data_IF_853395675154
#
_entry.id   IF_853395675154
#
_cell.length_a   1.000
_cell.length_b   1.000
_cell.length_c   1.000
_cell.angle_alpha   90.00
_cell.angle_beta   90.00
_cell.angle_gamma   90.00
#
_symmetry.space_group_name_H-M   'P 1'
#
loop_
_entity.id
_entity.type
_entity.pdbx_description
1 polymer ?
#
# COMPACT_ATOMS: atom_id res chain seq x y z
N UNK A 1 44.73 19.81 69.82
CA UNK A 1 43.03 19.68 69.98
C UNK A 1 42.50 20.46 68.13
N UNK A 2 42.44 20.06 67.17
CA UNK A 2 42.42 20.79 66.56
C UNK A 2 41.33 19.69 65.23
N UNK A 3 40.03 20.76 65.19
CA UNK A 3 38.94 19.41 64.51
C UNK A 3 38.71 20.63 63.42
N UNK A 4 38.35 19.02 62.62
CA UNK A 4 38.33 19.85 61.11
C UNK A 4 37.53 20.20 60.80
N UNK A 5 36.64 21.15 60.59
CA UNK A 5 35.55 21.71 59.90
C UNK A 5 35.15 21.59 58.57
N UNK A 6 34.78 20.42 57.78
CA UNK A 6 35.04 19.84 56.53
C UNK A 6 33.68 18.69 56.02
N UNK A 7 32.83 18.01 57.15
CA UNK A 7 32.23 16.66 56.93
C UNK A 7 30.85 17.15 56.82
N UNK A 8 30.35 18.12 57.42
CA UNK A 8 28.92 18.92 56.73
C UNK A 8 28.18 19.09 55.56
N UNK A 9 29.31 19.92 54.80
CA UNK A 9 28.38 20.42 53.56
C UNK A 9 28.47 19.29 52.49
N UNK A 10 29.34 17.99 52.74
CA UNK A 10 28.99 16.86 52.16
C UNK A 10 27.90 16.34 51.89
N UNK A 11 26.64 16.39 53.15
CA UNK A 11 25.86 15.93 53.75
C UNK A 11 24.30 16.70 52.95
N UNK A 12 24.55 17.73 53.76
CA UNK A 12 23.44 19.06 52.99
C UNK A 12 23.66 18.61 51.05
N UNK A 13 24.42 18.64 50.44
CA UNK A 13 24.61 18.71 49.19
C UNK A 13 23.76 17.61 48.61
N UNK A 14 23.98 16.16 48.88
CA UNK A 14 23.73 14.99 49.12
C UNK A 14 22.57 15.10 48.98
N UNK A 15 21.34 15.68 50.13
CA UNK A 15 20.35 15.51 50.11
C UNK A 15 19.52 16.48 49.63
N UNK A 16 20.20 17.63 48.98
CA UNK A 16 19.71 17.99 48.18
C UNK A 16 19.70 17.49 46.31
N UNK A 17 20.77 16.74 46.27
CA UNK A 17 20.73 15.96 45.05
C UNK A 17 19.38 15.26 44.94
N UNK A 18 19.38 14.25 46.29
CA UNK A 18 18.40 13.35 46.23
C UNK A 18 16.99 13.48 46.41
N UNK A 19 16.55 14.99 46.96
CA UNK A 19 15.16 15.45 46.86
C UNK A 19 14.98 15.97 45.69
N UNK A 20 16.20 16.60 44.38
CA UNK A 20 16.24 17.13 43.41
C UNK A 20 15.52 15.91 42.26
N UNK A 21 16.28 14.67 42.70
CA UNK A 21 15.89 13.77 41.87
C UNK A 21 14.84 12.88 41.65
N UNK A 22 14.36 12.83 43.48
CA UNK A 22 13.00 12.39 43.59
C UNK A 22 11.82 13.08 42.94
N UNK A 23 11.76 14.21 43.22
CA UNK A 23 11.13 15.45 42.76
C UNK A 23 10.75 15.29 40.91
N UNK A 24 11.79 14.98 40.11
CA UNK A 24 12.02 14.71 39.10
C UNK A 24 11.13 13.28 38.06
N UNK A 25 11.24 12.59 39.15
CA UNK A 25 11.02 11.01 39.37
C UNK A 25 9.56 11.67 39.50
N UNK A 26 8.50 11.93 40.25
CA UNK A 26 7.26 11.88 40.43
C UNK A 26 6.84 12.81 39.64
N UNK A 27 7.64 14.15 38.99
CA UNK A 27 6.96 14.82 37.61
C UNK A 27 6.67 13.76 36.38
N UNK A 28 7.92 12.64 36.34
CA UNK A 28 7.49 11.95 34.84
C UNK A 28 5.91 10.92 35.57
N UNK A 29 5.57 10.54 35.78
CA UNK A 29 4.57 10.33 36.66
C UNK A 29 3.54 10.49 36.47
N UNK A 30 3.02 11.61 36.37
CA UNK A 30 1.96 12.62 36.36
C UNK A 30 1.89 13.31 34.93
N UNK A 31 2.78 13.17 33.67
CA UNK A 31 2.07 12.98 32.36
C UNK A 31 1.26 12.09 31.81
N UNK A 32 -0.12 12.50 31.90
CA UNK A 32 -1.22 11.67 31.03
C UNK A 32 -0.07 11.22 29.46
N UNK A 33 -0.47 9.95 29.59
CA UNK A 33 0.23 9.18 28.03
C UNK A 33 -1.12 9.62 27.41
N UNK A 34 -1.18 10.81 26.85
CA UNK A 34 -1.98 10.78 25.63
C UNK A 34 -0.67 11.25 24.58
N UNK A 35 -0.09 10.74 24.58
CA UNK A 35 0.82 10.81 23.14
C UNK A 35 0.34 9.70 21.86
N UNK A 36 -0.78 10.22 21.70
CA UNK A 36 -1.94 9.63 20.30
C UNK A 36 -1.39 11.15 19.69
N UNK A 37 -0.58 10.46 18.93
CA UNK A 37 -0.54 11.62 17.83
C UNK A 37 -0.86 11.06 16.48
N UNK A 38 -2.20 11.85 16.68
CA UNK A 38 -2.90 11.71 15.08
C UNK A 38 -2.43 12.71 14.26
N UNK A 39 -1.49 11.09 13.53
CA UNK A 39 -0.87 11.33 12.26
C UNK A 39 -2.37 11.33 11.26
N UNK A 40 -1.97 12.98 11.24
CA UNK A 40 -3.33 13.51 10.00
C UNK A 40 -3.07 12.41 8.85
N UNK A 41 -4.59 11.80 9.00
CA UNK A 41 -4.75 10.69 7.61
C UNK A 41 -4.39 11.41 6.40
N UNK A 42 -3.11 11.13 5.95
CA UNK A 42 -2.97 11.78 4.17
C UNK A 42 -4.10 11.81 3.82
N UNK A 43 -4.44 13.32 2.81
CA UNK A 43 -5.23 13.79 1.99
C UNK A 43 -5.06 12.61 0.79
N UNK A 44 -6.54 12.07 0.70
CA UNK A 44 -6.96 10.97 -0.54
C UNK A 44 -6.99 12.06 -1.71
N UNK A 45 -6.57 11.89 -2.55
CA UNK A 45 -6.13 12.22 -3.84
C UNK A 45 -6.69 11.84 -5.64
N UNK A 46 -7.16 12.77 -6.28
CA UNK A 46 -7.50 11.93 -7.65
C UNK A 46 -6.47 11.20 -8.70
N UNK A 47 -6.59 10.50 -8.66
CA UNK A 47 -5.56 9.30 -10.12
C UNK A 47 -5.88 10.16 -11.38
N UNK A 48 -4.37 10.34 -11.13
CA UNK A 48 -4.05 11.48 -12.25
C UNK A 48 -2.66 11.12 -13.69
N UNK A 49 -2.89 11.14 -15.13
CA UNK A 49 -1.79 11.13 -16.18
C UNK A 49 -2.26 9.23 -16.38
N UNK A 50 -1.18 9.34 -17.02
CA UNK A 50 -1.37 8.13 -18.59
C UNK A 50 -1.26 6.54 -17.52
N UNK A 51 -1.95 5.62 -18.09
CA UNK A 51 -1.63 4.64 -17.27
C UNK A 51 -0.02 4.04 -17.14
N UNK A 52 0.02 3.33 -16.58
CA UNK A 52 1.93 2.34 -16.34
C UNK A 52 2.09 1.96 -17.73
N UNK A 53 1.32 1.03 -18.73
CA UNK A 53 1.48 0.92 -19.61
C UNK A 53 1.72 1.80 -20.53
N UNK A 54 0.69 2.65 -20.68
CA UNK A 54 0.92 4.04 -21.73
C UNK A 54 1.96 4.05 -21.77
N UNK A 55 2.64 4.55 -20.34
CA UNK A 55 3.97 5.27 -20.02
C UNK A 55 4.91 4.75 -20.53
N UNK A 56 5.45 3.70 -20.50
CA UNK A 56 6.14 2.39 -20.88
C UNK A 56 6.01 2.25 -22.45
N UNK A 57 5.14 2.71 -22.58
CA UNK A 57 4.78 2.35 -24.77
C UNK A 57 4.71 0.80 -24.90
N UNK A 58 4.22 0.02 -23.48
CA UNK A 58 4.20 -1.44 -23.44
C UNK A 58 2.54 -1.84 -24.11
N UNK A 59 2.94 -3.04 -24.85
CA UNK A 59 1.26 -3.50 -25.36
C UNK A 59 1.15 -4.55 -24.23
N UNK A 60 0.33 -5.11 -23.73
CA UNK A 60 -0.07 -5.60 -22.51
C UNK A 60 0.25 -7.35 -22.55
N UNK A 61 -0.05 -7.82 -23.86
CA UNK A 61 0.67 -9.20 -24.05
C UNK A 61 2.22 -9.25 -24.44
N UNK A 62 2.50 -7.80 -24.33
CA UNK A 62 4.02 -8.28 -24.58
C UNK A 62 4.79 -7.56 -23.76
N UNK A 63 4.03 -7.03 -22.35
CA UNK A 63 4.21 -6.84 -21.04
C UNK A 63 4.97 -8.51 -20.51
N UNK A 64 5.81 -8.37 -18.78
CA UNK A 64 5.80 -9.36 -18.23
C UNK A 64 4.24 -9.61 -17.94
N UNK A 65 3.50 -8.45 -17.39
CA UNK A 65 2.39 -8.41 -17.18
C UNK A 65 1.06 -9.04 -17.70
N UNK A 66 1.01 -9.28 -19.04
CA UNK A 66 0.16 -9.68 -19.88
C UNK A 66 0.56 -11.43 -20.31
N UNK A 67 1.99 -11.83 -20.29
CA UNK A 67 2.54 -12.92 -20.36
C UNK A 67 1.87 -14.12 -18.97
N UNK A 68 2.24 -13.32 -18.02
CA UNK A 68 2.27 -14.04 -17.05
C UNK A 68 1.27 -14.77 -16.64
N UNK A 69 -0.11 -14.46 -16.81
CA UNK A 69 -1.54 -15.05 -16.94
C UNK A 69 -1.76 -15.34 -15.73
N UNK A 70 -0.62 -14.95 -14.46
CA UNK A 70 -0.89 -14.99 -12.82
C UNK A 70 -1.21 -14.06 -12.10
N UNK A 71 -1.36 -12.90 -13.24
CA UNK A 71 -2.10 -11.96 -12.37
C UNK A 71 -3.44 -11.86 -11.48
N UNK A 72 -4.03 -12.73 -12.40
CA UNK A 72 -5.95 -13.01 -11.93
C UNK A 72 -6.01 -14.16 -11.45
N UNK A 73 -4.70 -14.95 -11.17
CA UNK A 73 -5.37 -16.69 -10.18
C UNK A 73 -5.93 -16.03 -9.23
N UNK A 74 -6.97 -16.43 -8.76
CA UNK A 74 -7.70 -16.74 -7.55
C UNK A 74 -6.92 -17.07 -6.58
N UNK A 75 -5.84 -16.47 -5.52
CA UNK A 75 -5.79 -17.21 -4.68
C UNK A 75 -6.52 -17.26 -3.23
N UNK A 76 -6.78 -18.60 -3.06
CA UNK A 76 -8.35 -18.49 -2.09
C UNK A 76 -7.97 -17.66 -0.80
N UNK A 77 -8.94 -16.51 -1.06
CA UNK A 77 -8.74 -15.79 0.16
C UNK A 77 -9.51 -16.40 1.20
N UNK A 78 -8.17 -17.23 2.06
CA UNK A 78 -8.39 -17.70 3.29
C UNK A 78 -8.95 -16.24 4.33
N UNK A 79 -10.75 -16.41 4.56
CA UNK A 79 -11.29 -15.22 4.85
C UNK A 79 -11.65 -14.50 3.70
N UNK A 80 -12.94 -15.30 2.92
CA UNK A 80 -14.01 -14.96 2.68
C UNK A 80 -14.95 -13.92 3.83
N UNK A 81 -15.48 -13.34 3.93
CA UNK A 81 -15.77 -12.17 4.78
C UNK A 81 -15.07 -11.76 6.00
N UNK A 82 -14.33 -10.98 5.78
CA UNK A 82 -14.63 -10.00 6.98
C UNK A 82 -15.97 -9.44 6.73
N UNK A 83 -16.71 -9.68 7.27
CA UNK A 83 -18.25 -9.56 7.50
C UNK A 83 -17.90 -7.82 8.02
N UNK A 84 -17.29 -6.68 7.10
CA UNK A 84 -18.19 -5.52 6.62
C UNK A 84 -19.53 -5.68 7.38
N UNK A 85 -20.10 -5.10 7.98
CA UNK A 85 -21.63 -4.55 7.75
C UNK A 85 -22.03 -3.46 6.80
N UNK A 86 -22.81 -3.88 6.67
CA UNK A 86 -23.95 -2.96 5.21
C UNK A 86 -22.59 -0.99 5.89
N UNK A 87 -22.03 -0.89 7.10
CA UNK A 87 -21.43 0.46 7.13
C UNK A 87 -19.90 0.63 6.82
N UNK A 88 -19.29 -0.75 5.92
CA UNK A 88 -17.65 -0.07 5.84
C UNK A 88 -17.27 0.30 4.74
N UNK A 89 -18.85 1.43 4.37
CA UNK A 89 -18.07 2.64 4.03
C UNK A 89 -17.78 3.78 4.93
N UNK A 90 -18.24 3.71 6.01
CA UNK A 90 -18.45 4.68 6.99
C UNK A 90 -17.09 3.80 8.02
N UNK A 91 -16.95 2.95 8.12
CA UNK A 91 -15.94 1.81 9.39
C UNK A 91 -14.49 1.98 8.67
N UNK A 92 -14.67 1.77 7.18
CA UNK A 92 -13.60 1.44 6.80
C UNK A 92 -12.95 -0.22 6.52
N UNK A 93 -11.54 -0.21 6.63
CA UNK A 93 -11.09 -1.82 6.56
C UNK A 93 -9.95 -2.16 7.33
N UNK A 94 -10.01 -2.85 8.22
CA UNK A 94 -8.70 -3.15 8.83
C UNK A 94 -7.97 -3.96 7.88
N UNK A 95 -6.83 -3.52 7.30
CA UNK A 95 -5.71 -4.07 6.49
C UNK A 95 -4.58 -4.74 7.50
N UNK A 96 -4.22 -5.70 7.15
CA UNK A 96 -2.81 -6.69 7.41
C UNK A 96 -2.01 -6.17 6.19
N UNK A 97 -0.19 -5.87 6.30
CA UNK A 97 0.80 -6.25 5.65
C UNK A 97 0.26 -7.01 3.98
N UNK A 98 -0.23 -7.79 4.61
CA UNK A 98 -0.46 -8.63 3.19
C UNK A 98 -1.85 -7.95 2.37
N UNK A 99 -2.66 -7.47 2.85
CA UNK A 99 -4.06 -6.99 2.26
C UNK A 99 -3.08 -6.40 1.52
N UNK A 100 -2.76 -5.29 2.16
CA UNK A 100 -1.56 -4.27 1.83
C UNK A 100 -0.79 -4.70 0.17
N UNK A 101 -0.02 -5.19 0.66
CA UNK A 101 0.96 -6.11 -0.65
C UNK A 101 -0.40 -6.33 -1.65
N UNK A 102 -1.35 -7.44 -1.71
CA UNK A 102 -2.19 -7.72 -2.46
C UNK A 102 -2.79 -6.72 -3.27
N UNK A 103 -3.21 -5.30 -2.85
CA UNK A 103 -3.62 -4.42 -3.54
C UNK A 103 -3.27 -3.64 -4.00
N UNK A 104 -1.62 -3.13 -2.97
CA UNK A 104 -0.35 -2.48 -4.23
C UNK A 104 0.82 -3.10 -4.60
N UNK A 105 0.77 -4.13 -4.35
CA UNK A 105 2.46 -4.71 -5.00
C UNK A 105 1.83 -5.59 -6.41
N UNK A 106 0.71 -6.95 -5.91
CA UNK A 106 0.39 -7.76 -6.59
C UNK A 106 0.76 -8.03 -8.09
N UNK A 107 0.00 -6.72 -8.36
CA UNK A 107 -0.79 -6.23 -9.69
C UNK A 107 0.79 -6.39 -10.50
N UNK A 108 1.45 -5.99 -10.21
CA UNK A 108 2.98 -5.82 -10.96
C UNK A 108 3.84 -7.04 -10.19
N UNK A 109 3.63 -7.19 -8.95
CA UNK A 109 5.17 -8.49 -8.58
C UNK A 109 4.28 -9.43 -8.44
N UNK A 110 3.11 -10.06 -9.39
CA UNK A 110 2.29 -11.41 -8.64
C UNK A 110 2.27 -11.86 -7.35
N UNK A 111 1.96 -13.35 -7.29
CA UNK A 111 1.41 -13.31 -5.73
C UNK A 111 2.91 -13.54 -4.83
N UNK A 112 2.58 -13.26 -3.62
CA UNK A 112 4.25 -13.33 -2.41
C UNK A 112 5.55 -12.76 -3.32
N UNK A 113 5.45 -11.82 -3.81
CA UNK A 113 6.28 -11.00 -4.53
C UNK A 113 7.45 -11.37 -5.09
N UNK A 114 7.49 -12.61 -5.94
CA UNK A 114 8.17 -13.36 -6.70
C UNK A 114 8.49 -13.40 -8.06
N UNK A 115 8.06 -11.96 -8.25
CA UNK A 115 7.98 -11.16 -9.46
C UNK A 115 7.42 -11.71 -10.72
N UNK A 116 7.54 -11.23 -11.98
CA UNK A 116 6.96 -11.89 -13.25
C UNK A 116 7.73 -12.02 -14.22
N UNK A 117 9.17 -12.05 -13.54
CA UNK A 117 9.97 -12.39 -14.94
C UNK A 117 10.61 -10.81 -15.62
N UNK A 118 11.95 -10.97 -16.44
CA UNK A 118 11.66 -10.17 -16.91
C UNK A 118 11.78 -8.40 -16.28
N UNK A 119 11.24 -7.52 -17.03
CA UNK A 119 11.78 -6.38 -16.31
C UNK A 119 10.67 -6.05 -14.69
N UNK A 120 10.30 -7.13 -14.17
CA UNK A 120 9.54 -6.95 -12.68
C UNK A 120 9.83 -8.29 -12.29
N UNK A 121 11.02 -7.91 -10.86
CA UNK A 121 11.69 -8.57 -10.58
C UNK A 121 10.93 -8.90 -9.12
N UNK A 122 11.32 -10.29 -8.35
CA UNK A 122 11.17 -10.55 -7.12
C UNK A 122 11.48 -9.71 -6.38
N UNK A 123 10.90 -9.07 -5.45
CA UNK A 123 10.87 -8.20 -4.26
C UNK A 123 11.40 -9.05 -3.37
N UNK A 124 11.20 -10.49 -2.89
CA UNK A 124 11.63 -11.44 -1.79
C UNK A 124 13.00 -11.36 -2.57
N UNK A 125 13.72 -11.78 -3.06
CA UNK A 125 14.78 -12.19 -3.64
C UNK A 125 15.92 -10.91 -3.58
N UNK A 126 15.36 -9.47 -3.64
CA UNK A 126 15.93 -8.21 -3.24
C UNK A 126 15.79 -8.52 -2.05
N UNK A 127 15.26 -8.53 -1.00
CA UNK A 127 15.36 -8.12 0.09
C UNK A 127 15.99 -9.12 1.10
N UNK A 128 16.30 -10.25 0.66
CA UNK A 128 16.90 -11.87 1.12
C UNK A 128 18.51 -11.12 0.56
N UNK A 129 18.77 -10.37 -0.37
CA UNK A 129 19.68 -9.50 -1.01
C UNK A 129 20.73 -8.36 -0.11
N UNK A 130 19.51 -7.88 0.21
CA UNK A 130 20.25 -6.57 0.61
C UNK A 130 20.12 -7.04 2.59
N UNK A 131 19.31 -8.26 2.88
CA UNK A 131 19.67 -8.34 4.49
C UNK A 131 21.08 -9.33 4.31
N UNK A 132 21.62 -9.90 3.23
CA UNK A 132 22.84 -10.55 3.29
C UNK A 132 23.95 -9.37 3.02
N UNK A 133 23.96 -8.34 2.77
CA UNK A 133 24.78 -6.98 2.58
C UNK A 133 24.28 -5.73 3.71
N UNK A 134 24.05 -6.15 4.53
CA UNK A 134 23.68 -5.47 5.52
C UNK A 134 22.54 -4.71 6.25
N UNK A 135 21.29 -4.69 5.71
CA UNK A 135 19.65 -4.98 6.17
C UNK A 135 19.07 -3.52 6.47
N UNK A 136 20.02 -2.34 7.43
CA UNK A 136 19.47 -1.17 7.45
C UNK A 136 19.83 -0.21 6.01
N UNK A 137 20.29 -0.49 5.20
CA UNK A 137 20.25 0.22 3.84
C UNK A 137 19.30 -0.40 3.17
N UNK A 138 19.06 -1.32 3.06
CA UNK A 138 17.72 -2.49 2.31
C UNK A 138 16.26 -1.17 2.55
N UNK A 139 15.78 -1.63 3.84
CA UNK A 139 14.86 -1.08 4.62
C UNK A 139 14.96 0.74 4.15
N UNK A 140 15.58 1.16 4.15
CA UNK A 140 16.02 2.57 3.54
C UNK A 140 15.49 3.42 2.06
N UNK A 141 16.40 2.11 1.19
CA UNK A 141 16.11 2.03 0.04
C UNK A 141 14.60 1.38 -0.54
N UNK A 142 14.22 0.18 0.25
CA UNK A 142 13.03 0.26 -0.30
C UNK A 142 11.56 1.66 0.06
N UNK A 143 11.59 2.17 1.51
CA UNK A 143 10.81 3.22 1.67
C UNK A 143 11.13 4.24 0.56
N UNK A 144 12.35 4.60 0.28
CA UNK A 144 13.03 5.43 -1.19
C UNK A 144 12.17 5.09 -2.14
N UNK A 145 12.67 3.36 -2.54
CA UNK A 145 11.86 3.22 -3.79
C UNK A 145 9.93 3.80 -3.75
N UNK A 146 9.42 2.99 -2.99
CA UNK A 146 7.84 3.24 -2.13
C UNK A 146 7.61 4.81 -2.60
N UNK A 147 8.63 5.83 -1.98
CA UNK A 147 8.48 7.11 -2.01
C UNK A 147 8.23 7.70 -3.93
N UNK A 148 9.58 7.35 -4.33
CA UNK A 148 9.51 7.99 -5.71
C UNK A 148 9.55 7.12 -6.92
N UNK A 149 9.50 5.63 -6.54
CA UNK A 149 9.25 4.83 -7.65
C UNK A 149 10.68 4.67 -7.88
N UNK A 150 10.63 4.25 -9.37
CA UNK A 150 11.85 3.83 -10.34
C UNK A 150 11.32 4.18 -11.62
N UNK A 151 12.30 3.82 -12.91
CA UNK A 151 11.97 3.62 -14.34
C UNK A 151 10.04 2.81 -14.56
N UNK A 152 10.31 1.78 -14.21
CA UNK A 152 9.03 0.83 -14.35
C UNK A 152 8.03 0.58 -12.83
N UNK A 153 8.66 1.24 -12.06
CA UNK A 153 7.88 0.78 -10.54
C UNK A 153 7.28 2.37 -10.46
N UNK A 154 6.04 2.18 -10.82
CA UNK A 154 5.27 3.18 -9.94
C UNK A 154 5.38 3.76 -8.77
N UNK A 155 5.45 5.23 -8.12
CA UNK A 155 5.74 5.59 -6.95
C UNK A 155 4.22 5.50 -6.07
N UNK A 156 4.78 5.19 -5.21
CA UNK A 156 3.31 4.60 -3.80
C UNK A 156 2.88 5.33 -3.09
N UNK A 157 3.23 6.75 -3.58
CA UNK A 157 3.54 8.38 -2.39
C UNK A 157 1.96 8.23 -1.89
N UNK A 158 1.27 7.48 -2.09
CA UNK A 158 -0.18 7.52 -1.48
C UNK A 158 -0.30 6.93 -0.20
N UNK A 159 0.56 6.16 0.08
CA UNK A 159 0.68 5.19 1.51
C UNK A 159 1.45 5.81 2.56
N UNK A 160 0.36 5.80 3.91
CA UNK A 160 0.50 6.59 5.06
C UNK A 160 2.08 5.58 5.35
N UNK A 161 2.72 6.09 6.25
CA UNK A 161 3.80 6.21 7.33
C UNK A 161 3.30 4.41 7.88
N UNK A 162 2.15 4.37 8.94
CA UNK A 162 1.72 2.88 9.34
C UNK A 162 1.57 1.91 8.05
N UNK A 163 0.79 2.65 7.19
CA UNK A 163 0.40 1.15 6.12
C UNK A 163 1.91 0.80 5.34
N UNK A 164 2.98 1.51 5.07
CA UNK A 164 4.43 1.32 4.70
C UNK A 164 5.15 0.55 5.75
N UNK A 165 4.74 0.96 7.12
CA UNK A 165 5.36 -0.29 8.42
C UNK A 165 4.74 -1.13 8.00
N UNK A 166 3.55 -1.94 8.09
CA UNK A 166 2.59 -3.11 7.77
C UNK A 166 3.42 -4.03 6.73
N UNK A 167 2.92 -3.47 5.51
CA UNK A 167 3.90 -3.57 4.23
C UNK A 167 4.83 -4.03 4.62
N UNK A 168 5.90 -3.31 4.79
CA UNK A 168 7.79 -3.83 5.33
C UNK A 168 7.52 -5.20 6.13
N UNK A 169 6.63 -4.83 7.22
CA UNK A 169 6.95 -6.11 8.19
C UNK A 169 6.24 -7.74 7.45
N UNK A 170 5.45 -7.63 6.83
CA UNK A 170 4.99 -8.56 5.94
C UNK A 170 5.76 -8.99 4.65
N UNK A 171 6.60 -8.38 4.01
CA UNK A 171 7.47 -8.32 3.19
C UNK A 171 8.47 -9.67 3.52
N UNK A 172 9.51 -8.37 4.75
CA UNK A 172 10.20 -9.14 5.51
C UNK A 172 9.89 -10.66 6.17
N UNK A 173 8.80 -10.53 6.82
CA UNK A 173 8.81 -11.70 7.39
C UNK A 173 8.55 -13.01 6.00
N UNK A 174 8.00 -12.74 4.94
CA UNK A 174 7.80 -13.75 4.00
C UNK A 174 9.22 -14.02 3.64
N UNK A 175 10.20 -13.00 3.01
CA UNK A 175 11.18 -12.86 2.98
C UNK A 175 12.04 -13.99 3.92
N UNK A 176 11.32 -14.12 5.14
CA UNK A 176 12.20 -14.97 6.24
C UNK A 176 13.90 -13.55 6.58
N UNK A 177 13.49 -12.83 6.47
CA UNK A 177 14.94 -11.47 6.70
C UNK A 177 13.99 -10.99 7.99
N UNK A 178 13.45 -11.21 8.63
CA UNK A 178 12.76 -10.84 10.23
C UNK A 178 12.60 -12.10 10.72
N UNK A 179 12.32 -11.88 12.31
CA UNK A 179 11.22 -12.69 13.14
C UNK A 179 10.37 -12.38 12.87
N UNK A 180 9.78 -13.43 12.76
CA UNK A 180 7.95 -13.66 12.89
C UNK A 180 7.05 -12.79 13.76
N UNK A 181 6.72 -11.78 13.64
CA UNK A 181 5.89 -11.28 14.47
C UNK A 181 4.36 -11.01 14.39
N UNK A 182 3.44 -10.66 15.20
CA UNK A 182 2.42 -10.71 15.11
C UNK A 182 2.06 -9.72 13.78
N UNK A 183 0.88 -10.06 12.93
CA UNK A 183 0.46 -9.57 11.27
C UNK A 183 -0.20 -8.06 12.19
N UNK A 184 0.90 -6.93 12.35
CA UNK A 184 0.75 -5.33 11.98
C UNK A 184 -0.80 -5.10 11.61
N UNK A 185 -2.12 -4.80 12.00
CA UNK A 185 -3.53 -4.23 11.35
C UNK A 185 -3.07 -2.84 11.14
N UNK A 186 -4.12 -2.31 10.22
CA UNK A 186 -3.84 -1.07 10.21
C UNK A 186 -5.59 -0.18 9.73
N UNK A 187 -6.34 0.56 9.97
CA UNK A 187 -7.43 0.73 10.10
C UNK A 187 -7.09 2.14 8.88
N UNK A 188 -7.95 1.66 7.53
CA UNK A 188 -8.02 2.32 6.58
C UNK A 188 -9.12 2.87 6.14
N UNK A 189 -9.52 4.21 5.89
CA UNK A 189 -10.68 4.52 5.46
C UNK A 189 -11.12 4.34 3.97
N UNK A 190 -12.27 3.67 3.80
CA UNK A 190 -13.15 3.23 2.39
C UNK A 190 -12.55 4.08 1.06
N UNK A 191 -12.09 5.37 1.10
CA UNK A 191 -11.99 6.35 0.16
C UNK A 191 -10.69 6.02 0.02
N UNK A 192 -9.79 5.29 1.07
CA UNK A 192 -7.93 5.45 0.70
C UNK A 192 -8.29 3.94 0.04
N UNK A 193 -9.17 3.01 0.27
CA UNK A 193 -9.09 1.62 -0.04
C UNK A 193 -9.58 1.76 -0.93
N UNK A 194 -10.07 2.75 -1.42
CA UNK A 194 -10.56 2.70 -3.48
C UNK A 194 -9.35 3.47 -4.07
N UNK A 195 -8.69 4.57 -3.38
CA UNK A 195 -7.27 5.34 -3.99
C UNK A 195 -6.23 4.34 -4.05
N UNK A 196 -6.08 3.10 -3.83
CA UNK A 196 -5.40 2.23 -3.59
C UNK A 196 -5.15 1.43 -4.73
N UNK A 197 -6.82 1.22 -4.81
CA UNK A 197 -7.24 0.10 -5.99
C UNK A 197 -6.69 0.94 -7.25
N UNK A 198 -7.91 1.85 -7.20
CA UNK A 198 -7.53 2.84 -8.43
C UNK A 198 -6.35 3.45 -8.96
N UNK A 199 -5.17 3.75 -7.94
CA UNK A 199 -3.74 3.61 -8.19
C UNK A 199 -2.71 2.81 -8.78
N UNK A 200 -2.63 2.15 -7.38
CA UNK A 200 -2.01 0.71 -8.18
C UNK A 200 -2.38 -0.67 -8.83
N UNK A 201 -3.69 -0.86 -8.78
CA UNK A 201 -4.38 -1.57 -9.73
C UNK A 201 -4.89 -1.63 -11.46
N UNK A 202 -6.09 -0.61 -11.29
CA UNK A 202 -6.55 -0.06 -12.37
C UNK A 202 -5.52 0.80 -13.37
N UNK A 203 -4.87 1.71 -12.71
CA UNK A 203 -4.21 2.87 -13.59
C UNK A 203 -2.60 1.35 -14.16
N UNK A 204 -3.03 0.68 -13.41
CA UNK A 204 -1.69 0.16 -14.39
C UNK A 204 -1.85 -0.19 -15.55
N UNK A 205 -3.28 -0.37 -16.34
CA UNK A 205 -3.86 -0.49 -17.36
C UNK A 205 -4.39 0.85 -18.22
N UNK A 206 -5.61 1.69 -17.22
CA UNK A 206 -6.18 2.41 -17.16
C UNK A 206 -5.56 3.76 -17.26
N UNK A 207 -5.82 4.28 -18.57
CA UNK A 207 -5.54 6.07 -18.37
C UNK A 207 -6.47 6.81 -17.58
N UNK A 208 -5.81 7.49 -16.78
CA UNK A 208 -6.80 8.76 -15.50
C UNK A 208 -8.15 9.37 -15.98
N UNK A 209 -7.73 9.78 -17.81
CA UNK A 209 -8.47 10.42 -18.61
C UNK A 209 -8.12 10.03 -20.16
N UNK A 210 -9.27 10.22 -20.45
CA UNK A 210 -9.45 9.98 -21.87
C UNK A 210 -7.88 10.37 -22.64
N UNK A 211 -6.72 9.93 -23.16
CA UNK A 211 -5.56 10.27 -24.03
C UNK A 211 -5.79 11.08 -25.02
N UNK A 212 -5.16 11.85 -25.48
CA UNK A 212 -4.89 12.38 -27.41
C UNK A 212 -5.18 11.47 -28.29
N UNK A 213 -5.72 10.90 -28.98
CA UNK A 213 -5.86 9.91 -29.85
C UNK A 213 -4.25 9.88 -30.80
N UNK A 214 -3.16 9.42 -30.02
CA UNK A 214 -1.76 9.01 -30.47
C UNK A 214 -2.69 7.71 -31.26
N UNK A 215 -1.70 8.19 -32.63
CA UNK A 215 -2.13 6.70 -33.43
C UNK A 215 -1.53 5.18 -33.49
N UNK A 216 -2.29 4.71 -33.73
CA UNK A 216 -1.66 2.69 -33.70
C UNK A 216 -2.41 2.37 -32.81
N UNK A 217 -2.79 1.53 -32.49
CA UNK A 217 -3.02 0.02 -32.02
C UNK A 217 -3.63 -0.32 -30.59
N UNK A 218 -3.65 0.33 -29.80
CA UNK A 218 -3.75 0.21 -28.63
C UNK A 218 -6.05 0.57 -28.28
N UNK A 219 -6.59 -0.30 -29.12
CA UNK A 219 -8.30 0.02 -28.75
C UNK A 219 -8.48 -0.42 -27.78
N UNK A 220 -9.57 0.06 -26.99
CA UNK A 220 -10.45 -0.58 -26.08
C UNK A 220 -9.93 -0.99 -24.32
N UNK A 221 -9.72 0.40 -23.79
CA UNK A 221 -9.94 0.45 -22.54
C UNK A 221 -10.54 1.90 -22.14
N UNK A 222 -11.17 1.96 -21.44
CA UNK A 222 -12.13 3.06 -21.06
C UNK A 222 -11.37 3.56 -20.17
N UNK A 223 -11.14 4.77 -20.36
CA UNK A 223 -10.60 5.74 -19.00
C UNK A 223 -10.99 5.77 -18.05
N UNK A 224 -10.39 5.44 -17.22
CA UNK A 224 -10.96 5.42 -14.71
C UNK A 224 -11.88 6.28 -15.05
N UNK A 225 -12.20 7.94 -15.40
CA UNK A 225 -12.79 8.80 -15.77
C UNK A 225 -14.04 8.99 -15.94
N UNK A 226 -14.16 7.38 -17.10
CA UNK A 226 -15.27 7.34 -17.92
C UNK A 226 -16.14 5.76 -17.37
N UNK A 227 -15.68 5.25 -16.16
CA UNK A 227 -16.13 3.99 -15.69
C UNK A 227 -17.61 4.31 -14.94
N UNK A 228 -17.22 5.69 -14.25
CA UNK A 228 -18.52 5.79 -13.21
C UNK A 228 -19.74 5.63 -14.38
N UNK A 229 -19.79 6.68 -15.82
CA UNK A 229 -21.14 6.93 -15.98
C UNK A 229 -21.54 5.55 -17.07
N UNK A 230 -20.47 4.91 -17.38
CA UNK A 230 -20.40 3.41 -18.08
C UNK A 230 -21.20 2.09 -17.54
N UNK A 231 -20.71 2.01 -16.35
CA UNK A 231 -21.22 1.34 -15.42
C UNK A 231 -21.43 1.26 -14.07
N UNK A 232 -22.56 0.75 -13.87
CA UNK A 232 -23.33 0.41 -12.68
C UNK A 232 -22.13 -0.06 -11.10
N UNK A 233 -22.30 0.13 -10.24
CA UNK A 233 -20.98 -0.46 -9.65
C UNK A 233 -21.52 -1.71 -9.36
N UNK A 234 -22.69 -2.95 -9.42
CA UNK A 234 -22.64 -3.95 -8.99
C UNK A 234 -21.86 -4.95 -10.69
N UNK A 235 -22.06 -4.19 -11.57
CA UNK A 235 -21.86 -4.79 -13.26
C UNK A 235 -20.23 -4.66 -13.11
N UNK A 236 -19.39 -3.66 -12.60
CA UNK A 236 -18.00 -3.19 -12.60
C UNK A 236 -17.49 -4.24 -11.79
N UNK A 237 -17.83 -4.50 -10.55
CA UNK A 237 -17.27 -5.24 -9.16
C UNK A 237 -17.28 -6.88 -10.43
N UNK A 238 -18.78 -7.40 -10.55
CA UNK A 238 -18.47 -8.36 -11.43
C UNK A 238 -17.66 -8.53 -12.66
N UNK A 239 -17.21 -7.46 -13.20
CA UNK A 239 -16.99 -7.50 -14.41
C UNK A 239 -15.42 -7.99 -14.42
N UNK A 240 -14.79 -6.77 -13.09
CA UNK A 240 -13.46 -6.79 -12.72
C UNK A 240 -12.61 -8.25 -12.11
N UNK A 241 -13.86 -8.53 -11.33
CA UNK A 241 -13.60 -10.05 -10.49
C UNK A 241 -13.43 -11.16 -12.05
N UNK A 242 -14.47 -11.48 -12.19
CA UNK A 242 -15.05 -12.66 -13.26
C UNK A 242 -14.21 -12.92 -14.37
N UNK A 243 -14.11 -11.56 -15.20
CA UNK A 243 -13.92 -11.50 -16.52
C UNK A 243 -14.93 -11.80 -17.21
N UNK A 244 -15.75 -11.90 -18.27
CA UNK A 244 -16.83 -12.78 -19.13
C UNK A 244 -16.01 -14.02 -19.97
N UNK A 245 -16.33 -14.80 -19.92
CA UNK A 245 -15.63 -15.90 -21.19
C UNK A 245 -16.72 -16.14 -21.99
N UNK A 246 -15.96 -15.74 -22.72
CA UNK A 246 -16.99 -15.99 -23.84
C UNK A 246 -15.80 -16.79 -24.61
N UNK A 247 -16.67 -18.06 -24.98
CA UNK A 247 -15.79 -19.28 -25.43
C UNK A 247 -15.92 -19.16 -26.79
N UNK A 248 -14.70 -19.24 -27.37
CA UNK A 248 -14.17 -19.27 -28.73
C UNK A 248 -13.67 -17.61 -28.93
N UNK A 249 -13.63 -17.06 -27.42
CA UNK A 249 -13.05 -15.49 -28.25
C UNK A 249 -11.89 -15.86 -27.62
N UNK A 250 -10.49 -14.75 -28.31
CA UNK A 250 -9.53 -14.54 -28.35
C UNK A 250 -9.42 -14.31 -26.20
N UNK A 251 -8.04 -14.72 -26.06
CA UNK A 251 -7.91 -14.24 -24.59
C UNK A 251 -8.47 -12.71 -24.33
N UNK A 252 -9.82 -12.14 -23.32
CA UNK A 252 -9.95 -10.86 -23.45
C UNK A 252 -8.63 -10.75 -22.71
N UNK A 253 -7.94 -9.41 -23.69
CA UNK A 253 -6.86 -8.67 -22.85
C UNK A 253 -6.88 -8.04 -21.91
N UNK A 254 -7.85 -8.78 -20.83
CA UNK A 254 -8.25 -8.05 -19.57
C UNK A 254 -8.18 -9.08 -18.51
N UNK A 255 -7.49 -9.30 -17.52
CA UNK A 255 -6.75 -9.63 -16.31
C UNK A 255 -8.01 -9.92 -15.53
N UNK A 256 -8.67 -11.29 -14.99
CA UNK A 256 -9.48 -11.55 -13.74
C UNK A 256 -8.55 -11.05 -12.79
N UNK A 257 -9.25 -10.35 -11.80
CA UNK A 257 -8.74 -9.68 -10.68
C UNK A 257 -9.46 -10.07 -9.31
N UNK A 258 -9.75 -11.58 -9.74
CA UNK A 258 -10.12 -11.90 -8.23
C UNK A 258 -9.92 -12.55 -7.29
N UNK A 259 -8.72 -11.55 -6.56
CA UNK A 259 -8.01 -11.55 -5.70
C UNK A 259 -8.95 -9.90 -5.25
N UNK A 260 -9.48 -9.29 -5.48
CA UNK A 260 -10.49 -8.06 -4.96
C UNK A 260 -11.30 -8.43 -4.42
N UNK A 261 -11.90 -7.86 -3.38
CA UNK A 261 -12.50 -8.07 -2.98
C UNK A 261 -14.10 -7.55 -3.55
N UNK A 262 -14.83 -7.73 -2.86
CA UNK A 262 -16.43 -6.63 -3.69
C UNK A 262 -16.25 -5.40 -2.98
N UNK A 263 -16.18 -5.32 -1.74
CA UNK A 263 -16.29 -3.95 -1.02
C UNK A 263 -15.02 -3.45 -1.04
N UNK A 264 -14.04 -3.59 -2.04
CA UNK A 264 -12.67 -2.97 -2.10
C UNK A 264 -13.45 -2.30 -3.73
N UNK A 265 -13.41 -2.85 -4.45
CA UNK A 265 -14.16 -2.51 -5.74
C UNK A 265 -15.21 -1.79 -5.79
N UNK A 266 -15.78 -1.57 -4.80
CA UNK A 266 -17.07 -0.63 -4.51
C UNK A 266 -16.70 0.81 -4.04
N UNK A 267 -15.70 0.66 -3.34
CA UNK A 267 -14.54 1.65 -2.27
C UNK A 267 -14.00 2.42 -3.54
N UNK A 268 -13.67 1.72 -4.76
CA UNK A 268 -12.61 1.84 -5.72
C UNK A 268 -13.49 2.54 -6.75
N UNK A 269 -15.03 2.35 -6.83
CA UNK A 269 -15.96 3.07 -7.66
C UNK A 269 -16.73 4.53 -6.92
N UNK A 270 -16.51 4.24 -5.35
CA UNK A 270 -16.97 5.47 -4.92
C UNK A 270 -16.28 6.81 -4.36
N UNK A 271 -14.69 5.94 -4.71
CA UNK A 271 -13.52 7.06 -5.18
C UNK A 271 -13.46 7.85 -6.57
N UNK A 272 -13.69 6.96 -7.19
CA UNK A 272 -13.85 7.68 -8.94
C UNK A 272 -15.38 8.71 -8.97
N UNK A 273 -16.23 8.76 -8.16
CA UNK A 273 -17.19 9.61 -8.54
C UNK A 273 -16.30 10.48 -7.33
N UNK A 274 -16.29 10.62 -5.96
CA UNK A 274 -15.83 11.68 -5.02
C UNK A 274 -14.57 12.51 -5.63
N UNK A 275 -13.69 11.98 -5.88
CA UNK A 275 -12.01 12.29 -6.99
C UNK A 275 -12.28 12.02 -7.95
N UNK A 276 -13.15 12.54 -9.00
CA UNK A 276 -12.84 12.65 -10.56
C UNK A 276 -11.64 12.18 -11.07
N UNK A 277 -10.84 11.67 -11.41
CA UNK A 277 -9.54 11.37 -12.39
C UNK A 277 -9.11 12.64 -12.97
N UNK A 278 -7.76 13.03 -13.48
CA UNK A 278 -7.38 14.29 -14.15
C UNK A 278 -5.95 13.97 -14.86
N UNK A 279 -6.12 15.17 -16.02
CA UNK A 279 -4.76 14.66 -17.24
C UNK A 279 -3.16 14.73 -16.25
N UNK A 280 -3.06 14.65 -15.43
CA UNK A 280 -1.97 14.96 -14.82
C UNK A 280 -0.97 16.15 -15.01
N UNK A 281 0.04 16.91 -13.91
CA UNK A 281 0.44 18.05 -13.81
C UNK A 281 2.03 17.83 -14.77
#
# INVERSE_FOLDING_TARGET
MHREPGRDRSRAARALALAVSLALAAAALLLPADGGAQTATPAVTPAAGPSLLTRLRAEFDRASLGRAGEIGAAAAVAGESIAHGEDWLETGFELTGEDLYRINCRSCHGVGGRGLGGDIPSILARLRQGAAEGGTTTELALRHRLLIGGQVMPAMAHLTPAEVEALLAHLEGTAGTAIATAPTRVRVPAMRVGEHVVKAVCQVCHDAVPGIPQATRQRIQPALSEIPDRYAVRALTRLVREAPATPGSVPAHRPRLGYLRSEELEAAYVYLLAYPPRTGE
#
